data_IF_112135423589
#
_entry.id   IF_112135423589
#
_cell.length_a   1.000
_cell.length_b   1.000
_cell.length_c   1.000
_cell.angle_alpha   90.00
_cell.angle_beta   90.00
_cell.angle_gamma   90.00
#
_symmetry.space_group_name_H-M   'P 1'
#
loop_
_entity.id
_entity.type
_entity.pdbx_description
1 polymer ?
#
# COMPACT_ATOMS: atom_id res chain seq x y z
N UNK A 1 -12.90 41.53 -20.43
CA UNK A 1 -12.31 41.42 -19.46
C UNK A 1 -12.90 41.44 -18.24
N UNK A 2 -13.46 40.07 -18.32
CA UNK A 2 -14.29 39.30 -16.32
C UNK A 2 -13.54 38.17 -16.42
N UNK A 3 -12.44 37.10 -17.70
CA UNK A 3 -12.23 35.77 -17.41
C UNK A 3 -11.25 35.48 -17.19
N UNK A 4 -10.18 36.61 -16.83
CA UNK A 4 -8.79 36.46 -16.70
C UNK A 4 -8.47 36.62 -14.78
N UNK A 5 -9.46 36.78 -14.08
CA UNK A 5 -9.32 36.70 -12.35
C UNK A 5 -9.65 35.38 -12.04
N UNK A 6 -10.67 34.47 -12.23
CA UNK A 6 -10.71 32.87 -12.34
C UNK A 6 -10.09 32.33 -12.49
N UNK A 7 -8.78 32.11 -13.75
CA UNK A 7 -7.78 31.30 -13.59
C UNK A 7 -6.55 31.56 -12.48
N UNK A 8 -6.15 32.83 -11.52
CA UNK A 8 -5.22 32.84 -10.98
C UNK A 8 -5.92 32.59 -9.20
N UNK A 9 -7.25 32.16 -8.89
CA UNK A 9 -7.24 31.41 -7.92
C UNK A 9 -7.20 30.37 -7.64
N UNK A 10 -7.50 29.22 -8.61
CA UNK A 10 -7.25 27.83 -8.66
C UNK A 10 -5.47 27.31 -8.61
N UNK A 11 -4.83 28.19 -8.87
CA UNK A 11 -3.68 27.93 -9.00
C UNK A 11 -2.75 28.37 -7.30
N UNK A 12 -3.67 28.93 -6.91
CA UNK A 12 -2.91 28.97 -5.58
C UNK A 12 -3.36 28.44 -4.16
N UNK A 13 -4.20 27.50 -4.68
CA UNK A 13 -5.02 25.98 -3.55
C UNK A 13 -3.86 25.36 -3.62
N UNK A 14 -3.53 24.85 -4.60
CA UNK A 14 -2.54 23.39 -4.91
C UNK A 14 -0.92 23.69 -4.02
N UNK A 15 -0.12 25.07 -3.90
CA UNK A 15 0.99 25.30 -3.35
C UNK A 15 0.50 25.48 -2.11
N UNK A 16 -0.27 25.57 -1.00
CA UNK A 16 -0.96 25.73 0.03
C UNK A 16 -0.63 23.80 0.71
N UNK A 17 -1.33 23.31 0.53
CA UNK A 17 -1.34 21.95 0.78
C UNK A 17 -0.25 21.12 0.40
N UNK A 18 0.72 21.12 -0.15
CA UNK A 18 2.01 20.54 -0.37
C UNK A 18 3.02 21.04 0.76
N UNK A 19 2.60 22.15 1.34
CA UNK A 19 3.29 22.89 2.37
C UNK A 19 2.99 22.32 3.84
N UNK A 20 1.88 22.22 4.08
CA UNK A 20 0.70 21.39 5.80
C UNK A 20 1.22 20.07 5.85
N UNK A 21 1.06 19.34 3.85
CA UNK A 21 1.83 18.15 4.10
C UNK A 21 3.31 17.72 4.68
N UNK A 22 4.44 18.15 4.40
CA UNK A 22 5.39 18.61 4.78
C UNK A 22 5.70 18.76 5.66
N UNK A 23 5.31 20.23 6.54
CA UNK A 23 5.22 20.05 7.81
C UNK A 23 4.75 19.04 8.83
N UNK A 24 3.65 18.25 8.59
CA UNK A 24 3.43 17.27 9.56
C UNK A 24 3.95 15.80 9.23
N UNK A 25 4.59 15.52 8.08
CA UNK A 25 5.47 14.77 8.11
C UNK A 25 6.87 15.07 9.03
N UNK A 26 6.88 16.22 8.98
CA UNK A 26 8.74 16.74 9.66
C UNK A 26 8.52 16.91 11.30
N UNK A 27 7.06 17.11 11.69
CA UNK A 27 6.23 16.94 13.53
C UNK A 27 6.62 15.64 13.59
N UNK A 28 6.09 14.59 12.49
CA UNK A 28 6.19 13.06 12.99
C UNK A 28 7.27 12.67 13.07
N UNK A 29 7.94 12.80 12.42
CA UNK A 29 9.50 12.14 12.71
C UNK A 29 10.67 13.08 13.96
N UNK A 30 10.05 14.48 14.09
CA UNK A 30 10.61 15.14 14.97
C UNK A 30 10.08 14.68 16.50
N UNK A 31 8.27 14.42 16.72
CA UNK A 31 8.17 13.47 18.18
C UNK A 31 8.97 12.32 17.99
N UNK A 32 8.55 11.59 16.74
CA UNK A 32 9.33 9.72 17.23
C UNK A 32 10.96 10.56 17.31
N UNK A 33 11.74 11.17 16.97
CA UNK A 33 13.14 11.21 17.42
C UNK A 33 12.86 11.64 18.84
N UNK A 34 12.57 12.79 19.19
CA UNK A 34 12.54 13.64 20.78
C UNK A 34 11.50 11.79 21.43
N UNK A 35 10.87 10.96 21.08
CA UNK A 35 10.28 9.93 21.60
C UNK A 35 11.14 8.58 22.10
N UNK A 36 12.27 8.89 21.60
CA UNK A 36 13.28 7.82 21.29
C UNK A 36 14.80 7.38 22.72
N UNK A 37 14.09 8.67 23.67
CA UNK A 37 14.34 8.13 25.41
C UNK A 37 14.12 6.78 25.60
N UNK A 38 13.11 6.00 25.27
CA UNK A 38 12.63 5.01 25.92
C UNK A 38 11.67 4.19 24.78
N UNK A 39 12.99 3.49 24.36
CA UNK A 39 12.60 1.93 24.02
C UNK A 39 13.91 1.31 23.02
N UNK A 40 14.86 0.72 23.29
CA UNK A 40 15.93 -0.17 22.61
C UNK A 40 15.54 -1.40 22.49
N UNK A 41 13.87 -2.02 21.97
CA UNK A 41 13.36 -3.24 21.47
C UNK A 41 12.81 -2.57 20.74
N UNK A 42 13.33 -2.46 19.36
CA UNK A 42 12.62 -2.63 17.97
C UNK A 42 13.23 -3.73 17.32
N UNK A 43 12.82 -5.34 17.31
CA UNK A 43 12.89 -6.09 16.96
C UNK A 43 13.12 -5.69 15.42
N UNK A 44 14.22 -6.04 15.26
CA UNK A 44 14.71 -6.40 13.68
C UNK A 44 13.62 -7.29 12.94
N UNK A 45 12.75 -6.99 13.16
CA UNK A 45 11.88 -8.38 12.09
C UNK A 45 12.30 -8.47 11.00
N UNK A 46 12.61 -9.83 10.75
CA UNK A 46 13.27 -10.71 9.55
C UNK A 46 11.61 -11.11 8.79
N UNK A 47 11.96 -10.56 7.52
CA UNK A 47 11.04 -11.45 6.74
C UNK A 47 11.44 -12.19 6.09
N UNK A 48 10.22 -13.61 5.66
CA UNK A 48 8.81 -13.01 6.65
C UNK A 48 8.80 -13.49 7.97
N UNK A 49 7.33 -13.10 8.06
CA UNK A 49 6.95 -13.17 10.11
C UNK A 49 6.80 -14.53 10.07
N UNK A 50 6.90 -14.99 11.58
CA UNK A 50 6.90 -16.53 11.56
C UNK A 50 5.27 -16.53 11.58
N UNK A 51 4.38 -15.63 11.81
CA UNK A 51 3.19 -16.08 11.64
C UNK A 51 2.28 -15.88 10.16
N UNK A 52 3.26 -15.27 9.25
CA UNK A 52 2.75 -14.91 7.85
C UNK A 52 2.70 -15.98 7.35
N UNK A 53 1.41 -16.01 6.63
CA UNK A 53 1.01 -17.20 5.42
C UNK A 53 2.12 -17.07 4.30
N UNK A 54 2.75 -17.71 4.08
CA UNK A 54 3.32 -17.71 2.62
C UNK A 54 2.67 -17.40 1.32
N UNK A 55 3.17 -16.86 0.81
CA UNK A 55 2.39 -16.30 -0.79
C UNK A 55 1.74 -17.58 -1.41
N UNK A 56 2.95 -18.60 -1.57
CA UNK A 56 2.42 -19.97 -2.17
C UNK A 56 1.29 -20.81 -1.70
N UNK A 57 1.36 -20.65 0.07
CA UNK A 57 -0.03 -20.92 0.37
C UNK A 57 -1.39 -20.47 0.24
N UNK A 58 -0.94 -18.96 -0.32
CA UNK A 58 -2.19 -18.54 -0.13
C UNK A 58 -2.82 -18.07 -1.45
N UNK A 59 -1.96 -18.67 -2.59
CA UNK A 59 -2.40 -19.05 -4.04
C UNK A 59 -3.16 -20.09 -4.53
N UNK A 60 -2.55 -20.95 -3.76
CA UNK A 60 -2.74 -22.29 -3.59
C UNK A 60 -4.12 -23.08 -2.97
N UNK A 61 -4.46 -21.55 -1.62
CA UNK A 61 -5.44 -21.81 -1.19
C UNK A 61 -6.54 -21.40 -2.12
N UNK A 62 -6.46 -20.52 -2.81
CA UNK A 62 -7.69 -19.97 -3.72
C UNK A 62 -7.69 -20.64 -4.89
N UNK A 63 -6.70 -20.95 -5.44
CA UNK A 63 -6.95 -22.00 -6.83
C UNK A 63 -7.61 -22.96 -6.78
N UNK A 64 -7.96 -23.50 -7.73
CA UNK A 64 -8.12 -24.86 -8.01
C UNK A 64 -7.60 -25.96 -7.52
N UNK A 65 -7.78 -27.21 -6.77
CA UNK A 65 -6.75 -28.07 -6.37
C UNK A 65 -5.76 -28.45 -7.17
N UNK A 66 -6.75 -28.55 -8.61
CA UNK A 66 -5.72 -29.21 -9.49
C UNK A 66 -4.50 -28.13 -10.10
N UNK A 67 -5.04 -26.99 -9.97
CA UNK A 67 -3.72 -25.75 -9.85
C UNK A 67 -2.37 -25.82 -8.93
N UNK A 68 -2.49 -27.02 -7.72
CA UNK A 68 -1.46 -26.68 -7.10
C UNK A 68 -1.22 -28.54 -6.48
N UNK A 69 -1.46 -28.94 -7.30
CA UNK A 69 -1.21 -30.30 -6.67
C UNK A 69 0.10 -31.47 -7.05
N UNK A 70 0.49 -30.98 -8.03
CA UNK A 70 1.77 -31.61 -8.74
C UNK A 70 3.17 -30.07 -8.17
N UNK A 71 4.53 -31.19 -8.10
CA UNK A 71 5.54 -30.61 -7.86
C UNK A 71 5.92 -29.23 -9.20
N UNK A 72 5.89 -29.49 -10.32
CA UNK A 72 5.87 -28.61 -11.09
C UNK A 72 4.81 -26.95 -11.05
N UNK A 73 3.49 -27.65 -10.85
CA UNK A 73 2.86 -26.38 -10.23
C UNK A 73 3.26 -25.74 -9.34
N UNK A 74 3.85 -26.12 -7.91
CA UNK A 74 3.85 -25.78 -6.59
C UNK A 74 5.29 -25.06 -7.08
N UNK A 75 6.15 -25.38 -7.86
CA UNK A 75 7.28 -24.59 -8.10
C UNK A 75 7.12 -23.37 -9.17
N UNK A 76 6.21 -23.47 -9.99
CA UNK A 76 5.84 -22.55 -10.94
C UNK A 76 5.14 -21.33 -10.00
N UNK A 77 4.05 -21.91 -8.90
CA UNK A 77 4.15 -20.86 -8.38
C UNK A 77 4.25 -20.20 -7.10
N UNK A 78 5.14 -20.65 -6.49
CA UNK A 78 6.60 -20.23 -5.69
C UNK A 78 7.36 -19.54 -6.31
N UNK A 79 7.91 -19.61 -7.67
CA UNK A 79 8.38 -18.87 -8.83
C UNK A 79 7.92 -17.29 -8.68
N UNK A 80 6.31 -17.37 -9.17
CA UNK A 80 5.94 -16.19 -8.78
C UNK A 80 5.64 -15.17 -7.61
N UNK A 81 6.25 -15.88 -6.84
CA UNK A 81 5.84 -15.51 -5.05
C UNK A 81 7.40 -14.86 -4.65
N UNK A 82 8.31 -14.94 -5.87
CA UNK A 82 9.57 -14.19 -5.60
C UNK A 82 9.36 -13.23 -4.92
N UNK A 83 10.04 -12.44 -3.80
CA UNK A 83 10.64 -11.67 -3.64
C UNK A 83 9.08 -10.86 -2.85
N UNK A 84 8.27 -11.48 -2.75
CA UNK A 84 7.05 -11.29 -1.58
C UNK A 84 7.40 -12.01 0.08
N UNK A 85 7.18 -10.48 0.67
CA UNK A 85 7.59 -10.77 2.35
C UNK A 85 6.50 -11.27 2.81
N UNK A 86 5.93 -12.49 2.31
CA UNK A 86 5.16 -13.22 3.16
C UNK A 86 3.73 -13.22 1.93
N UNK A 87 2.43 -13.89 2.73
CA UNK A 87 1.55 -13.89 2.31
C UNK A 87 0.33 -12.82 1.72
N UNK A 88 0.23 -11.75 2.82
CA UNK A 88 -0.39 -10.87 3.65
C UNK A 88 -0.83 -9.68 2.76
N UNK A 89 0.04 -9.52 1.51
CA UNK A 89 -0.17 -8.43 0.46
C UNK A 89 -1.08 -9.29 -0.82
N UNK A 90 -0.70 -10.57 -1.15
CA UNK A 90 -1.74 -11.42 -1.92
C UNK A 90 -3.16 -11.51 -1.25
N UNK A 91 -2.84 -12.21 -0.16
CA UNK A 91 -4.50 -12.48 0.78
C UNK A 91 -5.05 -11.12 0.61
N UNK A 92 -4.29 -9.85 0.87
CA UNK A 92 -5.10 -8.88 0.90
C UNK A 92 -5.95 -8.20 -0.42
N UNK A 93 -5.05 -8.63 -1.48
CA UNK A 93 -5.01 -7.77 -3.06
C UNK A 93 -6.87 -8.96 -2.87
N UNK A 94 -6.54 -10.02 -3.32
CA UNK A 94 -7.55 -11.47 -3.58
C UNK A 94 -8.56 -10.87 -2.63
N UNK A 95 -8.87 -10.90 -1.39
CA UNK A 95 -10.00 -9.86 -0.66
C UNK A 95 -10.49 -9.10 -1.21
N UNK A 96 -9.58 -7.98 -2.16
CA UNK A 96 -10.24 -6.58 -1.90
C UNK A 96 -11.35 -6.83 -3.24
N UNK A 97 -10.34 -7.42 -4.43
CA UNK A 97 -10.56 -7.86 -5.87
C UNK A 97 -12.28 -8.87 -6.24
N UNK A 98 -12.56 -8.39 -6.81
CA UNK A 98 -13.87 -9.26 -7.78
C UNK A 98 -12.81 -10.68 -7.69
N UNK A 99 -13.74 -11.64 -7.20
CA UNK A 99 -13.29 -13.27 -7.87
C UNK A 99 -13.08 -13.42 -9.07
N UNK A 100 -13.58 -12.91 -10.11
CA UNK A 100 -13.45 -12.98 -11.43
C UNK A 100 -12.12 -12.70 -11.92
N UNK A 101 -11.71 -11.83 -11.30
CA UNK A 101 -10.13 -11.11 -11.07
C UNK A 101 -9.13 -11.91 -10.75
N UNK A 102 -9.20 -13.09 -9.93
CA UNK A 102 -8.63 -13.69 -8.87
C UNK A 102 -8.80 -15.32 -9.02
N UNK A 103 -9.26 -15.69 -10.31
CA UNK A 103 -9.39 -16.50 -10.61
C UNK A 103 -8.82 -18.05 -11.23
N UNK A 104 -7.67 -17.35 -11.76
CA UNK A 104 -6.94 -18.12 -13.35
C UNK A 104 -5.41 -17.50 -12.29
N UNK A 105 -4.59 -18.65 -12.97
CA UNK A 105 -3.42 -18.73 -12.48
C UNK A 105 -2.29 -17.12 -13.39
N UNK A 106 -2.95 -17.41 -14.02
CA UNK A 106 -2.03 -16.13 -14.88
C UNK A 106 -2.44 -14.50 -14.18
N UNK A 107 -4.31 -14.17 -13.43
CA UNK A 107 -4.39 -13.40 -12.54
C UNK A 107 -3.90 -13.18 -10.99
N UNK A 108 -3.16 -14.53 -10.73
CA UNK A 108 -2.39 -14.90 -9.05
C UNK A 108 -0.91 -14.36 -9.70
N UNK A 109 -0.37 -14.95 -10.73
CA UNK A 109 0.73 -14.67 -11.25
C UNK A 109 1.46 -13.25 -10.95
N UNK A 110 0.17 -11.77 -11.82
CA UNK A 110 0.30 -10.62 -11.88
C UNK A 110 0.00 -10.12 -10.45
N UNK A 111 -0.63 -10.45 -9.13
CA UNK A 111 -1.00 -10.04 -8.49
C UNK A 111 -0.06 -10.46 -7.19
N UNK A 112 0.67 -11.53 -7.23
CA UNK A 112 1.92 -11.79 -7.01
C UNK A 112 3.48 -11.08 -7.31
N UNK A 113 3.73 -11.30 -8.65
CA UNK A 113 4.36 -9.90 -9.15
C UNK A 113 4.14 -8.63 -8.51
N UNK A 114 3.07 -7.75 -8.37
CA UNK A 114 2.93 -6.99 -8.08
C UNK A 114 3.33 -6.47 -6.32
N UNK A 115 2.80 -7.38 -5.88
CA UNK A 115 3.34 -7.70 -4.01
C UNK A 115 4.37 -8.11 -3.97
N UNK A 116 5.25 -8.32 -4.76
CA UNK A 116 6.50 -8.43 -5.03
C UNK A 116 7.29 -6.60 -4.47
N UNK A 117 8.48 -7.23 -3.30
CA UNK A 117 8.68 -5.57 -2.53
C UNK A 117 7.92 -4.81 -1.23
N UNK A 118 6.79 -5.38 -1.94
CA UNK A 118 5.74 -5.16 -0.26
C UNK A 118 5.30 -5.82 0.92
N UNK A 119 5.89 -4.72 1.72
CA UNK A 119 5.86 -5.35 2.74
C UNK A 119 4.68 -5.39 4.08
N UNK A 120 4.28 -6.53 4.01
CA UNK A 120 3.00 -6.87 4.57
C UNK A 120 1.68 -6.13 3.81
N UNK A 121 0.84 -6.08 4.31
CA UNK A 121 -0.81 -5.41 3.71
C UNK A 121 -0.57 -3.65 4.19
N UNK A 122 -0.07 -3.76 5.27
CA UNK A 122 -0.37 -2.04 6.55
C UNK A 122 -0.55 -0.97 5.06
N UNK A 123 0.84 -0.57 3.93
CA UNK A 123 0.04 0.10 3.27
C UNK A 123 -0.86 0.24 2.67
N UNK A 124 -1.17 -1.26 1.83
CA UNK A 124 -2.29 -0.68 0.82
C UNK A 124 -3.56 -1.19 2.01
N UNK A 125 -3.36 -1.34 3.42
CA UNK A 125 -4.76 -1.13 4.17
C UNK A 125 -4.97 0.06 4.15
N UNK A 126 -3.86 1.03 4.81
CA UNK A 126 -3.85 2.90 4.27
C UNK A 126 -4.67 3.19 3.42
N UNK A 127 -4.52 2.85 2.29
CA UNK A 127 -5.26 3.55 0.92
C UNK A 127 -6.79 3.21 1.24
N UNK A 128 -7.06 1.72 1.58
CA UNK A 128 -8.00 0.67 1.24
C UNK A 128 -9.41 1.48 2.59
N UNK A 129 -8.60 1.97 3.61
CA UNK A 129 -9.50 2.69 4.89
C UNK A 129 -9.65 3.82 4.70
N UNK A 130 -9.37 4.84 3.44
CA UNK A 130 -9.70 6.04 3.12
C UNK A 130 -10.44 6.13 1.85
N UNK A 131 -10.12 5.13 1.22
CA UNK A 131 -10.60 4.98 -0.51
C UNK A 131 -11.86 4.46 -0.27
N UNK A 132 -13.07 5.22 -0.94
CA UNK A 132 -14.01 4.61 -1.24
C UNK A 132 -14.01 3.08 -2.23
N UNK A 133 -14.62 2.09 -1.65
CA UNK A 133 -14.44 0.67 -2.44
C UNK A 133 -14.32 0.84 -3.87
N UNK A 134 -14.96 1.75 -4.85
CA UNK A 134 -15.11 1.81 -6.54
C UNK A 134 -13.82 2.70 -6.85
N UNK A 135 -12.68 2.73 -5.80
CA UNK A 135 -11.41 3.45 -6.59
C UNK A 135 -10.70 2.05 -5.89
N UNK A 136 -10.85 1.18 -5.93
CA UNK A 136 -10.19 0.06 -5.56
C UNK A 136 -10.87 -1.27 -5.86
N UNK A 137 -11.32 -1.35 -6.97
CA UNK A 137 -12.57 -2.27 -7.40
C UNK A 137 -11.69 -3.00 -8.51
N UNK A 138 -10.76 -2.35 -9.11
CA UNK A 138 -10.19 -3.32 -10.36
C UNK A 138 -8.85 -3.32 -10.08
N UNK A 139 -8.16 -4.10 -10.84
CA UNK A 139 -6.94 -4.85 -10.74
C UNK A 139 -5.84 -3.89 -10.65
N UNK A 140 -6.29 -3.00 -12.39
CA UNK A 140 -5.59 -1.46 -12.62
C UNK A 140 -5.01 -0.71 -11.15
N UNK A 141 -6.48 -0.20 -10.55
CA UNK A 141 -6.69 0.71 -9.59
C UNK A 141 -5.55 -0.29 -8.10
N UNK A 142 -6.15 -1.34 -7.67
CA UNK A 142 -5.02 -2.22 -7.36
C UNK A 142 -3.50 -1.91 -7.00
N UNK A 143 -3.37 -2.61 -8.24
CA UNK A 143 -1.77 -2.72 -8.75
C UNK A 143 -1.09 -0.98 -9.10
N UNK A 144 -1.97 0.24 -8.82
CA UNK A 144 -1.27 1.77 -8.90
C UNK A 144 -1.25 1.86 -7.18
N UNK A 145 -1.74 1.28 -6.49
CA UNK A 145 -1.64 1.43 -5.32
C UNK A 145 -0.50 1.01 -4.88
N UNK A 146 -0.49 -0.61 -5.21
CA UNK A 146 0.93 -1.39 -4.95
C UNK A 146 1.61 -0.72 -5.29
N UNK A 147 2.30 -0.25 -5.91
CA UNK A 147 3.18 0.47 -6.92
C UNK A 147 3.54 1.44 -5.78
N UNK A 148 2.95 2.13 -5.46
CA UNK A 148 3.34 3.37 -4.25
C UNK A 148 3.64 2.04 -3.10
N UNK A 149 3.31 1.41 -2.59
CA UNK A 149 4.02 0.45 -1.56
C UNK A 149 4.82 -0.39 -1.69
N UNK A 150 5.33 -0.45 -2.70
CA UNK A 150 6.94 -1.40 -2.77
C UNK A 150 7.99 -0.51 -2.25
N UNK A 151 8.49 -1.20 -1.60
CA UNK A 151 9.77 -1.08 -0.71
C UNK A 151 9.22 0.24 0.30
N UNK A 152 7.76 0.69 0.86
CA UNK A 152 7.76 1.44 1.93
C UNK A 152 7.51 0.84 3.28
N UNK A 153 7.91 1.66 4.34
CA UNK A 153 8.87 1.03 5.37
C UNK A 153 7.44 1.27 6.37
N UNK A 154 6.97 0.69 7.39
CA UNK A 154 5.97 0.84 8.33
C UNK A 154 6.31 2.16 9.02
N UNK A 155 7.24 2.93 8.95
CA UNK A 155 7.87 4.30 9.45
C UNK A 155 6.73 5.38 8.54
N UNK A 156 6.88 5.38 7.12
CA UNK A 156 6.64 6.20 6.39
C UNK A 156 4.99 5.99 6.26
N UNK A 157 4.48 4.74 6.38
CA UNK A 157 2.82 4.66 6.46
C UNK A 157 2.65 4.75 7.20
N UNK A 158 3.05 5.25 8.63
CA UNK A 158 2.53 5.49 10.25
C UNK A 158 2.74 6.64 10.14
N UNK A 159 4.16 7.65 9.19
CA UNK A 159 4.07 8.91 9.02
C UNK A 159 2.48 9.22 8.49
N UNK A 160 2.21 8.97 7.28
CA UNK A 160 1.01 8.82 6.54
C UNK A 160 -0.38 8.77 6.85
N UNK A 161 -0.44 7.96 8.02
CA UNK A 161 -1.56 7.58 8.98
C UNK A 161 -1.71 8.83 9.39
N UNK A 162 -0.55 9.37 10.17
CA UNK A 162 -0.91 10.56 11.43
C UNK A 162 -1.03 11.89 10.50
N UNK A 163 -0.47 11.85 9.08
CA UNK A 163 -0.53 13.16 8.88
C UNK A 163 -1.97 13.26 8.03
N UNK A 164 -2.68 12.01 7.52
CA UNK A 164 -3.88 12.47 7.13
C UNK A 164 -5.21 12.16 8.66
N UNK A 165 -4.59 11.54 9.73
CA UNK A 165 -5.58 12.56 11.22
C UNK A 165 -5.64 13.96 11.79
N UNK A 166 -4.55 14.66 11.04
CA UNK A 166 -4.17 15.91 11.02
C UNK A 166 -5.11 16.72 10.10
N UNK A 167 -4.95 16.41 9.26
CA UNK A 167 -5.52 17.21 7.93
C UNK A 167 -6.73 17.10 7.87
N UNK A 168 -7.69 18.18 7.43
CA UNK A 168 -8.95 18.12 7.11
C UNK A 168 -9.55 16.61 6.34
N UNK A 169 -10.59 16.12 6.51
CA UNK A 169 -10.81 14.93 6.21
C UNK A 169 -11.06 14.58 4.18
N UNK A 170 -11.17 15.84 3.62
CA UNK A 170 -11.18 16.03 2.13
C UNK A 170 -9.89 16.15 1.40
N UNK A 171 -8.78 16.22 1.85
CA UNK A 171 -7.05 16.01 1.92
C UNK A 171 -6.58 14.24 1.84
N UNK A 172 -7.74 13.82 2.22
CA UNK A 172 -6.90 12.36 2.81
C UNK A 172 -8.11 11.49 1.89
N UNK A 173 -9.12 11.33 1.10
CA UNK A 173 -10.23 10.77 0.52
C UNK A 173 -9.83 10.71 -0.83
N UNK A 174 -8.79 11.12 -1.44
CA UNK A 174 -8.61 10.77 -2.83
C UNK A 174 -7.62 10.01 -3.29
N UNK A 175 -7.79 9.35 -4.43
CA UNK A 175 -6.32 8.78 -4.57
C UNK A 175 -4.70 9.39 -4.68
N UNK A 176 -4.78 10.25 -5.29
CA UNK A 176 -3.98 11.49 -5.54
C UNK A 176 -3.13 11.90 -4.18
N UNK A 177 -4.24 11.94 -3.27
CA UNK A 177 -4.00 12.92 -2.12
C UNK A 177 -3.29 12.20 -1.07
N UNK A 178 -4.19 10.89 -1.22
CA UNK A 178 -2.82 9.91 -0.19
C UNK A 178 -1.50 9.66 -0.61
N UNK A 179 -1.12 9.64 -1.74
CA UNK A 179 -0.37 9.28 -3.06
C UNK A 179 1.00 10.37 -2.59
N UNK A 180 0.44 11.19 -2.37
CA UNK A 180 1.05 12.55 -2.56
C UNK A 180 1.47 12.98 -0.79
N UNK A 181 0.65 12.04 0.38
CA UNK A 181 1.07 12.16 1.45
C UNK A 181 1.86 10.79 1.84
N UNK A 182 2.08 10.01 1.60
CA UNK A 182 2.72 8.89 1.59
C UNK A 182 4.05 9.24 1.32
N UNK A 183 4.35 10.09 -0.07
CA UNK A 183 5.63 10.19 -0.65
C UNK A 183 6.33 11.50 0.15
N UNK A 184 5.75 12.49 0.73
CA UNK A 184 6.45 13.66 1.79
C UNK A 184 6.58 12.63 2.85
N UNK A 185 6.36 11.53 3.60
CA UNK A 185 6.67 11.00 4.15
C UNK A 185 7.58 9.88 4.09
N UNK A 186 7.98 9.56 2.99
CA UNK A 186 8.96 8.51 2.50
C UNK A 186 10.34 9.40 1.67
N UNK A 187 10.29 10.70 1.92
CA UNK A 187 11.42 11.51 1.64
C UNK A 187 12.22 12.43 2.90
#
# INVERSE_FOLDING_TARGET
MKWLILSLVLSSQALFASSEIDQLSFLYYKNKLNGFEKSIEGEDQCYPRPDSSSCAKVICEKLPSYMCDSPDEIRQVTTMCRGNYGGDCVARVIKQLPSYQSDSLDEMKDIANQCSGVVGSRCFDFFASKLPAYQLDSRDEVFEVLGQCKNASYDVVDCAVFTCDKLPSYQCDSRDELINVLKSCGN
#
